data_IF_084964148336
#
_entry.id   IF_084964148336
#
_cell.length_a   1.000
_cell.length_b   1.000
_cell.length_c   1.000
_cell.angle_alpha   90.00
_cell.angle_beta   90.00
_cell.angle_gamma   90.00
#
_symmetry.space_group_name_H-M   'P 1'
#
loop_
_entity.id
_entity.type
_entity.pdbx_description
1 polymer ?
#
# COMPACT_ATOMS: atom_id res chain seq x y z
N UNK A 1 31.05 -41.08 -27.37
CA UNK A 1 31.36 -40.74 -29.00
C UNK A 1 30.31 -40.03 -29.29
N UNK A 2 31.05 -39.12 -30.20
CA UNK A 2 30.19 -38.08 -31.38
C UNK A 2 28.96 -37.43 -31.04
N UNK A 3 29.08 -35.99 -30.75
CA UNK A 3 29.13 -35.09 -31.57
C UNK A 3 27.63 -34.77 -32.15
N UNK A 4 27.17 -33.92 -32.55
CA UNK A 4 27.18 -32.62 -33.27
C UNK A 4 26.74 -31.19 -33.07
N UNK A 5 27.53 -30.54 -33.51
CA UNK A 5 27.48 -28.46 -33.23
C UNK A 5 26.41 -28.22 -33.84
N UNK A 6 25.27 -27.31 -34.15
CA UNK A 6 24.77 -26.45 -34.85
C UNK A 6 24.42 -24.86 -33.96
N UNK A 7 25.73 -24.20 -34.76
CA UNK A 7 25.76 -22.85 -34.85
C UNK A 7 24.89 -21.97 -35.93
N UNK A 8 23.85 -21.11 -35.92
CA UNK A 8 23.64 -20.52 -36.55
C UNK A 8 23.29 -18.42 -35.98
N UNK A 9 24.63 -18.41 -36.93
CA UNK A 9 24.51 -17.02 -36.65
C UNK A 9 24.22 -16.30 -38.50
N UNK A 10 23.18 -15.35 -37.91
CA UNK A 10 22.29 -14.87 -38.78
C UNK A 10 22.96 -13.30 -38.68
N UNK A 11 24.02 -12.58 -39.35
CA UNK A 11 24.06 -11.18 -39.11
C UNK A 11 23.64 -10.57 -40.50
N UNK A 12 22.92 -9.52 -40.72
CA UNK A 12 22.49 -8.96 -41.72
C UNK A 12 22.57 -7.31 -41.28
N UNK A 13 22.85 -6.17 -41.18
CA UNK A 13 23.59 -5.55 -42.39
C UNK A 13 22.85 -4.06 -42.48
N UNK A 14 23.49 -2.48 -41.86
CA UNK A 14 23.80 -1.42 -42.11
C UNK A 14 22.79 -1.23 -43.75
N UNK A 15 21.95 -0.36 -43.43
CA UNK A 15 21.74 0.93 -44.19
C UNK A 15 21.99 2.13 -43.89
N UNK A 16 22.56 3.51 -44.28
CA UNK A 16 22.35 4.70 -43.76
C UNK A 16 21.91 5.23 -45.45
N UNK A 17 22.14 6.83 -45.11
CA UNK A 17 21.63 7.98 -46.01
C UNK A 17 20.50 8.34 -45.86
N UNK A 18 20.33 10.13 -45.95
CA UNK A 18 20.69 11.12 -46.15
C UNK A 18 19.88 11.86 -45.63
N UNK A 19 19.94 13.54 -45.44
CA UNK A 19 20.12 14.72 -45.19
C UNK A 19 18.65 15.27 -46.03
N UNK A 20 17.96 16.37 -45.73
CA UNK A 20 19.04 17.77 -45.70
C UNK A 20 18.12 19.12 -45.17
N UNK A 21 18.71 20.03 -43.91
CA UNK A 21 18.45 21.38 -44.81
C UNK A 21 17.29 21.86 -43.70
N UNK A 22 17.76 23.53 -42.95
CA UNK A 22 16.63 24.67 -42.53
C UNK A 22 17.62 25.20 -41.45
N UNK A 23 17.66 26.66 -41.65
CA UNK A 23 18.26 27.58 -40.84
C UNK A 23 16.86 28.04 -40.10
N UNK A 24 17.39 28.06 -39.00
CA UNK A 24 17.77 29.97 -38.43
C UNK A 24 17.73 29.94 -36.99
N UNK A 25 18.55 31.09 -36.46
CA UNK A 25 18.76 31.05 -35.04
C UNK A 25 17.67 32.29 -34.52
N UNK A 26 16.65 31.92 -33.86
CA UNK A 26 15.99 33.39 -33.47
C UNK A 26 16.25 33.36 -31.50
N UNK A 27 17.34 34.92 -31.58
CA UNK A 27 17.70 35.46 -30.26
C UNK A 27 15.98 35.99 -29.92
N UNK A 28 15.66 35.93 -28.71
CA UNK A 28 15.38 36.98 -28.09
C UNK A 28 14.15 36.01 -26.88
N UNK A 29 14.31 36.71 -25.66
CA UNK A 29 13.49 36.58 -24.71
C UNK A 29 13.88 35.55 -23.47
N UNK A 30 14.34 35.92 -22.67
CA UNK A 30 14.68 35.30 -21.58
C UNK A 30 13.29 34.68 -20.67
N UNK A 31 13.04 34.24 -20.66
CA UNK A 31 11.79 33.29 -19.83
C UNK A 31 12.43 32.96 -18.66
N UNK A 32 12.45 33.83 -17.63
CA UNK A 32 12.85 33.09 -16.12
C UNK A 32 11.50 32.06 -15.64
N UNK A 33 11.62 30.88 -16.16
CA UNK A 33 10.70 29.44 -16.20
C UNK A 33 10.92 29.31 -14.33
N UNK A 34 10.32 30.45 -13.81
CA UNK A 34 9.55 30.60 -11.99
C UNK A 34 9.47 28.94 -11.89
N UNK A 35 10.05 27.87 -11.70
CA UNK A 35 9.42 26.95 -11.51
C UNK A 35 8.68 26.91 -9.92
N UNK A 36 7.77 27.13 -10.29
CA UNK A 36 6.66 27.18 -9.13
C UNK A 36 6.41 25.54 -8.77
N UNK A 37 7.28 25.43 -7.71
CA UNK A 37 6.94 24.00 -6.88
C UNK A 37 5.78 24.18 -6.36
N UNK A 38 5.10 23.22 -6.82
CA UNK A 38 3.55 22.62 -6.59
C UNK A 38 3.58 22.76 -4.90
N UNK A 39 3.11 23.28 -3.65
CA UNK A 39 3.17 22.61 -2.53
C UNK A 39 3.08 21.27 -2.45
N UNK A 40 3.64 20.18 -2.14
CA UNK A 40 2.96 19.06 -1.53
C UNK A 40 1.62 18.61 -1.26
N UNK A 41 0.86 18.18 -2.07
CA UNK A 41 -0.39 17.67 -1.59
C UNK A 41 -0.61 16.85 -0.74
N UNK A 42 -0.38 17.51 0.74
CA UNK A 42 -0.75 16.60 1.50
C UNK A 42 -2.55 15.76 1.77
N UNK A 43 -2.34 14.65 1.26
CA UNK A 43 -3.43 13.96 1.35
C UNK A 43 -3.79 13.65 2.62
N UNK A 44 -4.91 14.44 3.38
CA UNK A 44 -5.40 13.97 4.60
C UNK A 44 -5.77 12.92 4.70
N UNK A 45 -5.74 12.22 5.92
CA UNK A 45 -5.98 10.90 5.97
C UNK A 45 -7.26 10.58 6.72
N UNK A 46 -7.38 9.71 6.95
CA UNK A 46 -8.73 9.55 7.21
C UNK A 46 -9.13 8.15 8.01
N UNK A 47 -7.91 7.54 8.33
CA UNK A 47 -8.02 6.98 9.47
C UNK A 47 -6.44 6.18 10.49
N UNK A 48 -6.27 5.89 11.74
CA UNK A 48 -5.19 5.67 11.75
C UNK A 48 -5.06 4.35 12.79
N UNK A 49 -3.93 3.50 12.62
CA UNK A 49 -3.80 2.10 13.51
C UNK A 49 -2.89 2.19 14.51
N UNK A 50 -2.89 2.17 15.78
CA UNK A 50 -2.12 2.10 16.49
C UNK A 50 -1.53 0.72 17.33
N UNK A 51 -0.56 1.08 17.76
CA UNK A 51 0.18 -0.41 17.55
C UNK A 51 1.29 -0.71 18.81
N UNK A 52 0.76 -0.82 19.78
CA UNK A 52 1.65 -0.49 21.40
C UNK A 52 1.80 1.01 21.39
N UNK A 53 2.82 1.78 21.49
CA UNK A 53 2.89 3.02 21.45
C UNK A 53 3.09 3.67 20.52
N UNK A 54 3.32 3.06 19.12
CA UNK A 54 2.92 4.01 17.53
C UNK A 54 1.98 3.67 16.89
N UNK A 55 1.68 4.80 16.23
CA UNK A 55 0.60 5.17 15.86
C UNK A 55 0.72 5.73 13.90
N UNK A 56 0.48 5.23 13.48
CA UNK A 56 0.09 5.19 11.86
C UNK A 56 -0.93 5.50 11.24
N UNK A 57 -0.93 6.67 11.06
CA UNK A 57 -1.59 7.97 9.82
C UNK A 57 -1.76 7.69 8.98
N UNK A 58 -3.39 6.71 8.19
CA UNK A 58 -3.19 6.21 7.42
C UNK A 58 -4.13 6.59 6.08
N UNK A 59 -4.43 6.68 4.59
CA UNK A 59 -4.93 6.93 3.86
C UNK A 59 -6.29 5.41 3.26
N UNK A 60 -7.36 5.82 3.94
CA UNK A 60 -7.75 4.08 3.65
C UNK A 60 -9.05 4.66 2.40
N UNK A 61 -8.91 3.52 1.49
CA UNK A 61 -10.05 3.24 0.82
C UNK A 61 -10.54 1.99 1.53
N UNK A 62 -12.43 2.17 1.47
CA UNK A 62 -13.30 1.45 1.89
C UNK A 62 -14.20 0.97 0.77
N UNK A 63 -14.53 -0.31 0.50
CA UNK A 63 -14.68 -1.07 0.49
C UNK A 63 -16.05 -1.80 0.71
N UNK A 64 -17.20 -2.29 -0.22
CA UNK A 64 -18.74 -2.60 0.23
C UNK A 64 -18.18 -4.30 -0.47
N UNK A 65 -17.29 -5.09 0.42
CA UNK A 65 -17.50 -7.02 -0.04
C UNK A 65 -18.60 -7.54 -0.29
N UNK A 66 -19.68 -7.19 0.49
CA UNK A 66 -21.27 -7.83 0.27
C UNK A 66 -21.77 -8.59 1.50
N UNK A 67 -22.97 -8.49 1.73
CA UNK A 67 -23.76 -9.33 2.78
C UNK A 67 -23.38 -8.44 3.91
N UNK A 68 -23.15 -7.26 4.28
CA UNK A 68 -23.19 -6.23 5.24
C UNK A 68 -21.54 -6.19 5.70
N UNK A 69 -20.72 -7.20 4.73
CA UNK A 69 -19.12 -7.03 5.44
C UNK A 69 -18.33 -6.08 4.79
N UNK A 70 -17.58 -5.48 5.16
CA UNK A 70 -16.67 -4.30 4.96
C UNK A 70 -15.10 -4.30 5.22
N UNK A 71 -14.24 -3.88 3.82
CA UNK A 71 -12.97 -4.23 3.79
C UNK A 71 -12.30 -2.52 3.72
N UNK A 72 -11.14 -2.40 4.70
CA UNK A 72 -10.25 -1.34 4.74
C UNK A 72 -9.17 -1.44 4.75
N UNK A 73 -8.28 -0.54 2.90
CA UNK A 73 -6.93 -0.65 2.75
C UNK A 73 -6.31 0.56 3.35
N UNK A 74 -5.52 0.60 3.84
CA UNK A 74 -4.82 1.87 4.53
C UNK A 74 -3.93 1.83 3.52
N UNK A 75 -2.76 3.35 3.49
CA UNK A 75 -1.76 3.27 2.81
C UNK A 75 -1.00 4.73 3.27
N UNK A 76 0.28 4.62 3.77
CA UNK A 76 0.80 5.75 4.19
C UNK A 76 2.13 5.52 4.43
N UNK A 77 3.17 6.14 5.44
CA UNK A 77 4.13 6.07 5.44
C UNK A 77 4.64 6.07 7.10
N UNK A 78 5.71 5.51 7.42
CA UNK A 78 6.13 5.03 8.83
C UNK A 78 6.73 6.89 8.94
N UNK A 79 6.52 7.09 10.30
CA UNK A 79 6.96 8.48 10.67
C UNK A 79 8.57 8.78 10.87
N UNK A 80 8.97 8.04 11.33
CA UNK A 80 10.55 7.97 11.93
C UNK A 80 11.21 7.54 10.60
N UNK A 81 10.66 6.09 10.04
CA UNK A 81 11.87 5.49 8.77
C UNK A 81 11.64 5.92 7.45
N UNK A 82 10.38 6.50 7.34
CA UNK A 82 9.59 6.50 5.88
C UNK A 82 9.18 5.49 5.21
N UNK A 83 8.80 4.34 5.83
CA UNK A 83 8.97 3.39 5.24
C UNK A 83 7.50 3.15 5.12
N UNK A 84 7.38 2.57 3.77
CA UNK A 84 5.83 2.52 3.07
C UNK A 84 4.52 1.53 4.36
N UNK A 85 4.08 1.97 4.52
CA UNK A 85 2.91 1.16 5.83
C UNK A 85 1.33 0.92 4.80
N UNK A 86 1.18 -0.23 4.65
CA UNK A 86 -0.43 -0.80 4.11
C UNK A 86 -1.11 -1.71 5.35
N UNK A 87 -2.09 -1.07 5.11
CA UNK A 87 -3.17 -1.43 6.49
C UNK A 87 -4.29 -2.17 5.93
N UNK A 88 -4.76 -3.76 6.38
CA UNK A 88 -5.70 -4.16 5.88
C UNK A 88 -6.68 -4.43 7.11
N UNK A 89 -7.81 -4.09 7.25
CA UNK A 89 -8.85 -4.35 8.33
C UNK A 89 -10.10 -4.79 7.33
N UNK A 90 -10.33 -5.50 7.86
CA UNK A 90 -11.38 -6.53 7.17
C UNK A 90 -12.91 -6.79 8.47
N UNK A 91 -14.01 -6.29 8.03
CA UNK A 91 -14.96 -6.28 8.80
C UNK A 91 -16.06 -7.20 8.46
N UNK A 92 -15.58 -8.84 8.57
CA UNK A 92 -16.64 -9.72 8.58
C UNK A 92 -17.38 -10.44 9.28
N UNK A 93 -18.64 -10.94 9.14
CA UNK A 93 -19.43 -11.57 10.48
C UNK A 93 -18.90 -12.86 10.81
N UNK A 94 -17.80 -12.78 11.37
CA UNK A 94 -17.40 -13.92 12.03
C UNK A 94 -16.15 -14.47 12.37
N UNK A 95 -15.09 -13.78 11.57
CA UNK A 95 -13.61 -14.13 11.35
C UNK A 95 -12.85 -12.36 10.90
N UNK A 96 -13.40 -11.57 11.74
CA UNK A 96 -12.75 -9.97 11.49
C UNK A 96 -10.88 -10.01 11.47
N UNK A 97 -10.45 -9.91 10.68
CA UNK A 97 -8.87 -9.27 10.40
C UNK A 97 -8.53 -7.75 10.62
N UNK A 98 -7.08 -7.40 11.17
CA UNK A 98 -6.73 -6.88 11.15
C UNK A 98 -4.99 -7.04 11.11
N UNK A 99 -4.37 -6.34 10.27
CA UNK A 99 -2.99 -6.70 9.87
C UNK A 99 -2.46 -5.21 9.39
N UNK A 100 -1.19 -5.03 9.60
CA UNK A 100 -0.56 -4.34 9.27
C UNK A 100 1.05 -4.14 8.48
N UNK A 101 1.12 -4.00 7.49
CA UNK A 101 2.58 -4.37 6.91
C UNK A 101 3.53 -2.91 6.66
N UNK A 102 4.68 -3.12 7.67
CA UNK A 102 5.76 -1.69 7.84
C UNK A 102 6.73 -2.21 6.62
N UNK A 103 7.15 -1.44 5.66
CA UNK A 103 8.33 -1.78 4.54
C UNK A 103 8.14 -3.09 3.96
N UNK A 104 8.55 -4.12 3.43
CA UNK A 104 8.73 -5.15 2.85
C UNK A 104 8.82 -6.22 3.69
N UNK A 105 8.64 -6.38 5.11
CA UNK A 105 9.02 -7.26 5.53
C UNK A 105 8.51 -7.40 7.24
N UNK A 106 7.99 -6.32 8.02
CA UNK A 106 7.69 -6.63 9.16
C UNK A 106 5.80 -6.15 9.09
N UNK A 107 5.36 -7.36 9.61
CA UNK A 107 4.30 -7.74 9.66
C UNK A 107 3.81 -7.96 11.10
N UNK A 108 2.63 -6.85 11.22
CA UNK A 108 1.57 -7.29 12.95
C UNK A 108 0.29 -7.72 12.55
N UNK A 109 -0.06 -8.27 13.05
CA UNK A 109 -1.23 -9.27 13.08
C UNK A 109 -1.79 -8.87 14.65
N UNK A 110 -3.80 -8.58 14.50
CA UNK A 110 -4.19 -8.89 15.86
C UNK A 110 -3.93 -10.54 16.05
N UNK A 111 -3.59 -11.27 17.15
CA UNK A 111 -3.52 -12.09 17.90
C UNK A 111 -4.80 -13.46 17.48
N UNK A 112 -4.50 -14.14 17.67
CA UNK A 112 -5.19 -15.68 17.35
C UNK A 112 -5.92 -15.77 18.66
N UNK A 113 -5.24 -15.91 19.79
CA UNK A 113 -5.56 -15.91 21.20
C UNK A 113 -6.56 -15.29 21.85
N UNK A 114 -6.88 -14.06 21.09
CA UNK A 114 -7.44 -13.35 21.96
C UNK A 114 -9.14 -13.18 20.38
N UNK A 115 -10.09 -12.57 20.95
CA UNK A 115 -11.10 -12.36 20.42
C UNK A 115 -10.74 -11.22 19.70
N UNK A 116 -10.89 -10.56 17.93
CA UNK A 116 -10.67 -9.66 17.89
C UNK A 116 -12.40 -8.90 17.39
N UNK A 117 -12.63 -8.08 17.43
CA UNK A 117 -14.34 -7.17 17.67
C UNK A 117 -13.49 -6.19 16.97
N UNK A 118 -14.11 -6.22 15.46
CA UNK A 118 -14.81 -4.70 14.24
C UNK A 118 -15.91 -4.60 14.32
N UNK A 119 -15.74 -2.91 14.55
CA UNK A 119 -17.24 -2.32 15.47
C UNK A 119 -17.55 -1.46 13.50
N UNK A 120 -18.58 -1.88 13.11
CA UNK A 120 -18.76 -0.71 11.96
C UNK A 120 -20.17 0.33 12.13
N UNK A 121 -20.02 1.30 12.27
CA UNK A 121 -21.10 2.03 12.36
C UNK A 121 -20.77 3.51 12.14
N UNK A 122 -21.97 4.05 11.77
CA UNK A 122 -22.08 5.60 11.12
C UNK A 122 -20.81 6.14 10.44
N UNK A 123 -20.64 4.79 9.07
CA UNK A 123 -19.49 4.77 8.62
C UNK A 123 -18.14 5.40 9.08
N UNK A 124 -18.00 4.90 10.34
CA UNK A 124 -16.97 4.22 10.53
C UNK A 124 -16.55 3.17 10.83
N UNK A 125 -15.28 2.01 11.24
CA UNK A 125 -14.59 1.21 11.32
C UNK A 125 -13.91 1.14 12.32
N UNK A 126 -14.05 0.65 13.64
CA UNK A 126 -13.32 0.50 14.73
C UNK A 126 -12.92 -0.74 15.43
N UNK A 127 -11.66 -0.89 16.00
CA UNK A 127 -11.23 -2.00 16.75
C UNK A 127 -10.44 -1.40 17.93
N UNK A 128 -10.80 -1.89 18.90
CA UNK A 128 -10.65 -1.64 20.12
C UNK A 128 -9.31 -2.85 21.26
N UNK A 129 -8.51 -2.24 22.51
CA UNK A 129 -8.39 -3.01 23.14
C UNK A 129 -7.26 -4.66 21.91
N UNK A 130 -7.12 -4.09 21.05
CA UNK A 130 -6.19 -4.92 19.79
C UNK A 130 -4.90 -5.66 20.64
N UNK A 131 -4.93 -6.95 20.78
CA UNK A 131 -3.42 -7.46 20.65
C UNK A 131 -2.97 -7.77 19.63
N UNK A 132 -1.28 -7.14 19.46
CA UNK A 132 -0.65 -7.39 18.37
C UNK A 132 0.43 -8.20 18.48
N UNK A 133 0.83 -8.86 17.57
CA UNK A 133 1.82 -9.83 16.88
C UNK A 133 2.28 -9.24 16.34
N UNK A 134 3.63 -9.30 16.34
CA UNK A 134 4.84 -9.46 15.03
C UNK A 134 4.99 -10.57 14.47
N UNK A 135 4.98 -10.44 12.98
CA UNK A 135 5.57 -11.88 12.31
C UNK A 135 4.84 -13.38 12.62
N UNK A 136 3.68 -12.87 13.22
CA UNK A 136 2.62 -14.20 13.35
C UNK A 136 2.74 -15.52 12.36
N UNK A 137 3.36 -16.22 12.34
CA UNK A 137 3.14 -17.40 11.79
C UNK A 137 1.50 -18.26 12.41
N UNK A 138 0.59 -18.17 10.78
CA UNK A 138 -0.67 -18.53 10.70
C UNK A 138 -0.76 -20.27 10.97
N UNK A 139 0.17 -21.05 10.81
CA UNK A 139 0.26 -22.52 11.07
C UNK A 139 0.57 -22.88 12.41
N UNK A 140 1.84 -21.72 12.96
CA UNK A 140 1.64 -22.58 14.37
C UNK A 140 0.84 -21.68 14.80
N UNK A 141 0.58 -20.57 14.98
CA UNK A 141 -0.14 -19.59 15.67
C UNK A 141 0.64 -18.93 17.06
N UNK A 142 1.90 -18.84 16.05
CA UNK A 142 3.31 -18.27 17.36
C UNK A 142 3.81 -16.71 16.63
N UNK A 143 3.70 -16.02 17.31
CA UNK A 143 4.17 -14.56 16.75
C UNK A 143 5.40 -13.95 18.28
N UNK A 144 5.54 -12.80 17.96
CA UNK A 144 6.05 -11.57 19.39
C UNK A 144 5.11 -10.70 19.60
N UNK A 145 4.42 -10.97 21.09
CA UNK A 145 3.23 -9.76 21.16
C UNK A 145 4.36 -8.66 21.65
N UNK A 146 3.91 -7.76 20.62
CA UNK A 146 3.87 -6.08 20.62
C UNK A 146 3.04 -5.15 21.59
N UNK A 147 2.17 -5.41 22.20
CA UNK A 147 1.05 -4.94 22.85
C UNK A 147 0.27 -4.72 22.76
N UNK A 148 -1.17 -3.53 23.45
CA UNK A 148 -2.02 -3.22 22.52
C UNK A 148 -2.22 -2.33 21.83
N UNK A 149 -3.33 -2.33 20.72
CA UNK A 149 -3.60 -0.98 19.82
C UNK A 149 -5.30 -0.70 19.41
N UNK A 150 -5.50 -0.08 18.93
CA UNK A 150 -6.53 0.45 18.12
C UNK A 150 -6.48 -0.18 16.93
N UNK A 151 -7.44 0.65 16.13
CA UNK A 151 -8.26 0.72 14.64
C UNK A 151 -9.02 1.91 14.63
N UNK A 152 -8.95 2.97 13.76
CA UNK A 152 -9.79 3.71 13.79
C UNK A 152 -10.24 4.20 11.56
N UNK A 153 -11.09 4.27 11.61
CA UNK A 153 -10.82 4.46 9.93
C UNK A 153 -12.53 4.98 9.59
N UNK A 154 -12.52 6.69 9.36
CA UNK A 154 -13.63 7.09 8.63
C UNK A 154 -13.77 6.53 6.84
N UNK A 155 -14.99 6.19 6.64
CA UNK A 155 -14.93 5.74 5.68
C UNK A 155 -16.80 6.51 4.86
N UNK A 156 -16.16 7.47 4.82
CA UNK A 156 -17.22 8.60 3.82
C UNK A 156 -17.88 7.77 2.83
N UNK A 157 -16.98 7.53 1.78
CA UNK A 157 -17.23 6.63 0.79
C UNK A 157 -16.95 4.99 0.42
N UNK A 158 -17.79 4.26 0.16
CA UNK A 158 -17.36 2.85 -0.62
C UNK A 158 -17.74 2.59 -1.90
N UNK A 159 -16.15 1.70 -2.02
CA UNK A 159 -15.67 1.44 -3.30
C UNK A 159 -16.82 -0.05 -3.86
N UNK A 160 -18.03 -0.18 -4.94
CA UNK A 160 -18.34 -1.20 -5.24
C UNK A 160 -17.50 -2.03 -6.32
N UNK A 161 -16.52 -3.27 -5.37
CA UNK A 161 -15.72 -3.58 -5.81
C UNK A 161 -14.74 -4.39 -4.76
N UNK A 162 -14.06 -5.36 -5.38
CA UNK A 162 -13.00 -5.77 -4.42
C UNK A 162 -11.42 -4.95 -4.11
N UNK A 163 -10.54 -4.91 -3.11
CA UNK A 163 -9.60 -4.09 -3.30
C UNK A 163 -8.96 -5.60 -4.11
N UNK A 164 -7.31 -4.32 -4.88
CA UNK A 164 -6.77 -5.55 -5.25
C UNK A 164 -6.10 -6.70 -4.80
N UNK A 165 -5.63 -7.91 -5.45
CA UNK A 165 -5.31 -9.23 -4.83
C UNK A 165 -6.18 -9.95 -3.96
N UNK A 166 -7.44 -9.33 -4.05
CA UNK A 166 -8.93 -9.79 -3.17
C UNK A 166 -9.51 -11.31 -4.27
#
# INVERSE_FOLDING_TARGET
>A
MQAVRGVVVAAVLLVAVSCAGGVQPDEDAGASTTTIVSPDLVVPTNGWVQIGVETFDLVFTCYAAGAGDVVAVGVGADSESGERVEALVQGFLGQPYLGVTVGSSTRYEASLEDPLEVYVHDDTISAGAVRWERDLDLESGGGEVVGFGAVFVECSTYENRLPEGY
#
